data_IF_357456908259
#
_entry.id   IF_357456908259
#
_cell.length_a   1.000
_cell.length_b   1.000
_cell.length_c   1.000
_cell.angle_alpha   90.00
_cell.angle_beta   90.00
_cell.angle_gamma   90.00
#
_symmetry.space_group_name_H-M   'P 1'
#
loop_
_entity.id
_entity.type
_entity.pdbx_description
1 polymer ?
#
# COMPACT_ATOMS: atom_id res chain seq x y z
N UNK A 1 -16.65 12.85 -11.86
CA UNK A 1 -17.69 12.41 -10.81
C UNK A 1 -17.54 12.36 -9.72
N UNK A 2 -17.82 13.20 -8.79
CA UNK A 2 -17.30 13.14 -7.41
C UNK A 2 -17.68 11.61 -6.29
N UNK A 3 -16.67 10.68 -6.95
CA UNK A 3 -17.39 9.69 -5.76
C UNK A 3 -16.98 10.41 -4.13
N UNK A 4 -18.06 10.30 -3.00
CA UNK A 4 -18.13 10.69 -1.92
C UNK A 4 -16.42 9.99 -1.23
N UNK A 5 -16.31 10.82 -0.13
CA UNK A 5 -15.49 10.54 0.60
C UNK A 5 -15.28 8.80 1.01
N UNK A 6 -15.41 7.47 0.54
CA UNK A 6 -15.40 5.88 0.14
C UNK A 6 -14.84 6.02 -0.84
N UNK A 7 -13.64 5.11 -0.62
CA UNK A 7 -13.10 4.78 -1.61
C UNK A 7 -13.47 3.54 -2.65
N UNK A 8 -13.04 3.21 -3.72
CA UNK A 8 -13.51 2.01 -4.53
C UNK A 8 -13.19 0.84 -4.24
N UNK A 9 -14.13 -0.04 -3.57
CA UNK A 9 -13.65 -1.32 -3.63
C UNK A 9 -13.00 -2.44 -4.76
N UNK A 10 -11.48 -2.73 -4.77
CA UNK A 10 -10.96 -3.74 -5.82
C UNK A 10 -12.50 -4.82 -6.17
N UNK A 11 -12.21 -5.15 -7.20
CA UNK A 11 -12.90 -6.13 -7.87
C UNK A 11 -12.41 -7.21 -7.96
N UNK A 12 -13.04 -8.63 -7.35
CA UNK A 12 -12.01 -9.62 -7.44
C UNK A 12 -11.64 -10.38 -9.05
N UNK A 13 -12.25 -9.92 -9.89
CA UNK A 13 -12.07 -9.96 -11.45
C UNK A 13 -11.20 -9.25 -11.66
N UNK A 14 -9.88 -9.20 -11.63
CA UNK A 14 -8.66 -7.86 -12.61
C UNK A 14 -8.41 -8.14 -13.42
N UNK A 15 -8.88 -8.97 -14.47
CA UNK A 15 -8.20 -9.25 -15.77
C UNK A 15 -9.75 -8.18 -16.59
N UNK A 16 -10.97 -8.52 -15.91
CA UNK A 16 -11.80 -7.06 -16.60
C UNK A 16 -11.34 -5.66 -16.42
N UNK A 17 -10.87 -5.05 -15.68
CA UNK A 17 -10.13 -3.83 -14.98
C UNK A 17 -9.10 -3.77 -16.13
N UNK A 18 -9.69 -2.98 -17.34
CA UNK A 18 -8.31 -2.43 -18.23
C UNK A 18 -8.44 -0.74 -18.19
N UNK A 19 -7.62 -0.39 -19.04
CA UNK A 19 -7.51 0.85 -19.87
C UNK A 19 -7.71 1.78 -18.34
N UNK A 20 -6.36 1.46 -17.77
CA UNK A 20 -6.36 2.47 -16.84
C UNK A 20 -5.85 3.38 -17.00
N UNK A 21 -5.90 4.90 -16.75
CA UNK A 21 -5.21 6.11 -16.99
C UNK A 21 -5.85 7.12 -15.57
N UNK A 22 -4.29 7.35 -15.05
CA UNK A 22 -4.48 8.14 -14.31
C UNK A 22 -3.60 9.37 -14.08
N UNK A 23 -3.36 10.87 -13.60
CA UNK A 23 -2.39 11.47 -13.94
C UNK A 23 -1.64 11.72 -12.11
N UNK A 24 -2.01 10.67 -11.46
CA UNK A 24 -0.99 10.53 -10.47
C UNK A 24 0.26 10.39 -10.52
N UNK A 25 1.01 10.81 -9.76
CA UNK A 25 2.92 10.46 -9.61
C UNK A 25 3.17 9.68 -8.87
N UNK A 26 2.51 9.07 -7.98
CA UNK A 26 2.96 7.55 -7.57
C UNK A 26 1.70 6.74 -6.90
N UNK A 27 1.68 5.15 -6.28
CA UNK A 27 0.82 4.90 -5.63
C UNK A 27 1.18 4.88 -4.46
N UNK A 28 0.55 4.87 -3.42
CA UNK A 28 0.13 4.89 -1.76
C UNK A 28 -0.45 3.38 -1.13
N UNK A 29 0.66 3.02 -0.89
CA UNK A 29 -0.30 1.52 -0.35
C UNK A 29 0.22 2.07 1.16
N UNK A 30 -1.22 1.89 1.66
CA UNK A 30 -1.42 1.95 3.16
C UNK A 30 -1.92 0.47 4.00
N UNK A 31 -1.44 0.12 5.21
CA UNK A 31 -1.86 -1.05 5.78
C UNK A 31 -3.15 -1.00 6.39
N UNK A 32 -2.92 0.04 7.35
CA UNK A 32 -4.67 0.41 7.99
C UNK A 32 -5.17 1.55 7.49
N UNK A 33 -6.26 1.06 7.52
CA UNK A 33 -7.78 1.54 7.65
C UNK A 33 -8.11 2.66 7.64
N UNK A 34 -8.19 2.82 8.98
CA UNK A 34 -8.01 4.16 9.75
C UNK A 34 -7.48 5.23 9.03
N UNK A 35 -6.03 4.79 8.98
CA UNK A 35 -4.87 6.37 8.50
C UNK A 35 -5.28 5.72 6.78
N UNK A 36 -5.55 5.36 6.37
CA UNK A 36 -6.43 5.10 4.78
C UNK A 36 -7.49 6.29 4.63
N UNK A 37 -8.59 5.93 5.61
CA UNK A 37 -9.60 7.41 5.96
C UNK A 37 -9.05 8.76 6.49
N UNK A 38 -8.09 8.72 7.42
CA UNK A 38 -7.90 9.88 7.51
C UNK A 38 -6.93 10.59 6.44
N UNK A 39 -6.36 9.86 5.69
CA UNK A 39 -5.47 10.49 4.50
C UNK A 39 -6.94 11.11 3.13
N UNK A 40 -7.67 10.38 2.91
CA UNK A 40 -8.86 10.81 2.01
C UNK A 40 -9.67 12.24 2.46
N UNK A 41 -9.74 12.19 3.91
CA UNK A 41 -10.40 12.91 4.92
C UNK A 41 -9.72 14.36 4.60
N UNK A 42 -8.58 14.38 4.73
CA UNK A 42 -7.44 15.35 4.45
C UNK A 42 -7.43 15.73 2.88
N UNK A 43 -8.05 14.87 1.94
CA UNK A 43 -7.75 14.81 0.66
C UNK A 43 -6.39 14.96 0.07
N UNK A 44 -5.55 14.19 0.71
CA UNK A 44 -4.36 13.67 0.59
C UNK A 44 -3.82 14.08 -0.90
N UNK A 45 -4.80 13.16 -2.03
CA UNK A 45 -4.48 13.14 -3.16
C UNK A 45 -4.67 14.07 -4.39
N UNK A 46 -5.48 15.44 -3.52
CA UNK A 46 -5.60 16.45 -4.06
C UNK A 46 -4.15 17.38 -4.05
N UNK A 47 -3.53 17.26 -2.74
CA UNK A 47 -2.08 18.17 -2.87
C UNK A 47 -1.18 17.52 -3.14
N UNK A 48 -0.98 16.26 -3.60
CA UNK A 48 0.13 15.48 -3.94
C UNK A 48 -0.76 14.09 -5.06
N UNK A 49 -0.82 14.62 -6.16
CA UNK A 49 -1.55 13.64 -7.10
C UNK A 49 -1.16 11.95 -6.87
N UNK A 50 -1.83 11.40 -6.18
CA UNK A 50 -1.47 9.88 -5.83
C UNK A 50 -2.38 8.88 -5.86
N UNK A 51 -2.37 7.58 -5.74
CA UNK A 51 -3.31 6.67 -5.71
C UNK A 51 -3.14 5.76 -4.68
N UNK A 52 -4.19 6.28 -3.59
CA UNK A 52 -3.85 5.22 -2.13
C UNK A 52 -5.02 4.36 -2.41
N UNK A 53 -4.37 3.36 -2.05
CA UNK A 53 -4.62 2.23 -1.74
C UNK A 53 -4.40 0.88 -0.78
N UNK A 54 -5.64 0.58 -0.07
CA UNK A 54 -5.52 -0.15 1.58
C UNK A 54 -5.85 -1.64 0.89
N UNK A 55 -5.26 -2.14 2.23
CA UNK A 55 -5.38 -3.89 2.28
C UNK A 55 -6.29 -3.98 3.37
N UNK A 56 -6.37 -3.28 4.19
CA UNK A 56 -7.13 -3.74 5.77
C UNK A 56 -6.25 -4.42 6.04
N UNK A 57 -5.05 -4.21 6.60
CA UNK A 57 -4.28 -5.38 7.26
C UNK A 57 -3.98 -6.69 6.49
N UNK A 58 -3.82 -7.63 6.22
CA UNK A 58 -3.70 -8.62 5.38
C UNK A 58 -3.90 -7.92 4.09
N UNK A 59 -2.82 -8.52 3.10
CA UNK A 59 -2.22 -8.65 1.58
C UNK A 59 -3.23 -9.22 0.70
N UNK A 60 -4.34 -9.17 0.22
CA UNK A 60 -5.50 -10.50 -0.74
C UNK A 60 -4.44 -10.17 -1.77
N UNK A 61 -5.02 -11.79 -2.56
CA UNK A 61 -4.21 -11.84 -4.24
C UNK A 61 -4.99 -10.72 -4.72
N UNK A 62 -6.37 -10.47 -4.86
CA UNK A 62 -6.68 -9.19 -5.50
C UNK A 62 -5.59 -7.83 -5.43
N UNK A 63 -5.87 -7.57 -4.49
CA UNK A 63 -5.33 -6.38 -3.92
C UNK A 63 -3.77 -6.41 -4.43
N UNK A 64 -3.15 -7.60 -4.06
CA UNK A 64 -1.68 -7.79 -5.22
C UNK A 64 -1.86 -7.73 -6.83
N UNK A 65 -2.84 -8.60 -6.88
CA UNK A 65 -2.42 -8.49 -8.49
C UNK A 65 -3.14 -6.75 -9.18
N UNK A 66 -3.82 -6.32 -8.40
CA UNK A 66 -4.07 -5.04 -8.17
C UNK A 66 -3.27 -4.18 -8.49
N UNK A 67 -2.41 -4.04 -7.72
CA UNK A 67 -1.14 -3.11 -7.55
C UNK A 67 -0.27 -3.77 -8.53
N UNK A 68 0.72 -4.58 -9.04
CA UNK A 68 1.23 -5.10 -10.24
C UNK A 68 0.32 -4.34 -11.38
N UNK A 69 -0.92 -4.80 -11.67
CA UNK A 69 -1.46 -4.20 -12.99
C UNK A 69 -1.76 -2.99 -12.77
N UNK A 70 -1.96 -2.03 -11.86
CA UNK A 70 -1.54 -0.27 -12.02
C UNK A 70 -0.33 0.05 -12.24
N UNK A 71 0.95 -0.77 -11.53
CA UNK A 71 2.31 -0.31 -11.73
C UNK A 71 2.62 -0.71 -13.30
N UNK A 72 2.44 -1.79 -13.78
CA UNK A 72 2.71 -2.02 -15.44
C UNK A 72 1.95 -0.82 -16.08
N UNK A 73 0.89 -0.55 -15.97
CA UNK A 73 0.58 -0.02 -16.81
C UNK A 73 0.24 1.53 -17.10
N UNK A 74 0.39 1.85 -15.52
CA UNK A 74 0.51 3.50 -15.49
C UNK A 74 2.08 3.71 -15.05
N UNK A 75 2.97 2.33 -15.09
CA UNK A 75 4.89 3.11 -14.84
C UNK A 75 4.79 3.68 -13.56
N UNK A 76 4.00 3.56 -12.59
CA UNK A 76 4.15 4.79 -11.19
C UNK A 76 4.94 3.79 -10.42
N UNK A 77 5.80 4.79 -9.33
CA UNK A 77 6.63 4.15 -8.51
C UNK A 77 5.24 3.88 -7.41
N UNK A 78 5.51 2.63 -6.38
CA UNK A 78 4.66 2.18 -5.27
C UNK A 78 5.63 2.59 -3.89
N UNK A 79 4.53 3.25 -2.98
CA UNK A 79 5.58 4.02 -1.74
C UNK A 79 4.46 2.99 -1.01
N UNK A 80 5.03 1.99 0.37
CA UNK A 80 3.99 1.44 1.13
C UNK A 80 4.35 2.36 2.48
N UNK A 81 3.18 2.45 3.29
CA UNK A 81 3.22 3.08 4.65
C UNK A 81 2.91 2.05 5.69
N UNK A 82 3.62 1.62 6.03
CA UNK A 82 3.41 0.58 7.16
C UNK A 82 3.60 0.76 8.45
N UNK A 83 3.22 0.22 9.31
CA UNK A 83 4.01 0.37 10.67
C UNK A 83 5.69 -0.44 11.08
N UNK A 84 6.03 0.23 12.27
CA UNK A 84 6.87 -0.07 12.73
C UNK A 84 7.01 -1.18 13.45
N UNK A 85 6.80 -2.23 13.18
CA UNK A 85 6.44 -3.33 13.78
C UNK A 85 6.91 -4.74 12.57
N UNK A 86 6.85 -6.02 13.32
CA UNK A 86 7.43 -7.33 12.75
C UNK A 86 6.27 -7.54 11.73
N UNK A 87 4.75 -7.23 11.85
CA UNK A 87 3.88 -7.69 11.00
C UNK A 87 3.71 -6.48 9.69
N UNK A 88 3.73 -5.33 9.69
CA UNK A 88 3.96 -4.38 8.99
C UNK A 88 5.05 -4.89 8.06
N UNK A 89 6.00 -5.10 8.76
CA UNK A 89 7.46 -5.72 7.51
C UNK A 89 7.49 -7.00 6.93
N UNK A 90 6.46 -7.79 7.57
CA UNK A 90 5.73 -8.80 7.34
C UNK A 90 5.13 -8.87 5.50
N UNK A 91 3.69 -7.50 5.83
CA UNK A 91 3.50 -7.64 4.69
C UNK A 91 4.13 -6.98 3.94
N UNK A 92 5.36 -5.63 4.26
CA UNK A 92 5.93 -5.35 2.98
C UNK A 92 7.08 -6.47 2.52
N UNK A 93 7.20 -7.56 2.86
CA UNK A 93 7.94 -8.48 2.57
C UNK A 93 6.92 -9.28 1.70
N UNK A 94 5.40 -9.46 1.52
CA UNK A 94 4.80 -10.65 1.39
C UNK A 94 4.22 -9.33 -0.22
N UNK A 95 4.54 -8.00 -0.33
CA UNK A 95 4.45 -7.30 -1.37
C UNK A 95 5.41 -7.23 -2.27
N UNK A 96 6.51 -7.24 -1.97
CA UNK A 96 7.71 -7.32 -2.34
C UNK A 96 8.44 -8.65 -2.95
N UNK A 97 8.89 -9.48 -2.15
CA UNK A 97 9.63 -10.73 -2.36
C UNK A 97 8.50 -11.79 -2.45
N UNK A 98 7.09 -11.62 -2.50
CA UNK A 98 6.00 -12.54 -2.53
C UNK A 98 5.61 -13.42 -0.65
N UNK A 99 4.91 -14.42 -0.72
CA UNK A 99 4.68 -15.31 0.37
C UNK A 99 5.37 -16.30 0.09
N UNK A 100 5.75 -17.36 1.19
CA UNK A 100 6.31 -18.65 1.33
C UNK A 100 5.09 -19.54 1.18
N UNK A 101 3.63 -19.28 1.36
CA UNK A 101 2.95 -20.27 0.48
C UNK A 101 2.18 -20.36 -0.96
N UNK A 102 2.73 -18.97 -1.26
CA UNK A 102 2.45 -19.01 -2.63
C UNK A 102 3.21 -18.73 -3.76
N UNK A 103 4.58 -19.48 -3.66
CA UNK A 103 5.99 -19.45 -4.68
C UNK A 103 5.39 -19.94 -5.40
N UNK A 104 4.75 -20.46 -5.87
CA UNK A 104 4.66 -20.59 -7.56
C UNK A 104 3.61 -19.45 -8.46
N UNK A 105 3.07 -18.91 -7.48
CA UNK A 105 2.76 -17.63 -8.08
C UNK A 105 3.10 -16.12 -7.51
N UNK A 106 4.65 -16.75 -7.03
CA UNK A 106 5.10 -15.25 -6.55
C UNK A 106 5.72 -14.12 -7.38
N UNK A 107 6.08 -14.81 -8.73
CA UNK A 107 6.55 -13.64 -9.81
C UNK A 107 5.31 -12.93 -10.43
N UNK A 108 3.98 -13.74 -10.68
CA UNK A 108 3.39 -12.83 -10.55
C UNK A 108 2.36 -12.12 -9.65
N UNK A 109 2.41 -12.00 -8.51
CA UNK A 109 2.06 -11.31 -7.02
C UNK A 109 2.84 -10.51 -6.42
N UNK A 110 4.41 -9.71 -7.42
CA UNK A 110 5.01 -9.43 -6.40
C UNK A 110 5.26 -8.16 -7.46
N UNK A 111 5.17 -6.95 -6.42
CA UNK A 111 5.93 -5.86 -7.25
C UNK A 111 7.45 -5.45 -5.79
N UNK A 112 8.35 -6.04 -6.67
CA UNK A 112 9.85 -6.23 -6.36
C UNK A 112 10.45 -4.32 -5.80
N UNK A 113 9.75 -3.39 -7.21
CA UNK A 113 10.51 -1.87 -6.43
C UNK A 113 9.60 -1.32 -5.48
N UNK A 114 8.65 -2.09 -4.53
CA UNK A 114 8.03 -1.08 -3.60
C UNK A 114 9.04 -0.32 -2.65
N UNK A 115 8.62 1.08 -2.45
CA UNK A 115 9.91 1.68 -1.77
C UNK A 115 9.03 1.93 0.06
N UNK A 116 9.44 1.35 0.80
CA UNK A 116 8.75 1.68 2.49
C UNK A 116 8.96 3.09 2.59
N UNK A 117 8.24 3.97 2.66
CA UNK A 117 7.89 5.05 3.17
C UNK A 117 8.09 5.49 4.42
N UNK A 118 7.61 4.75 5.02
CA UNK A 118 7.52 4.89 6.51
C UNK A 118 6.49 3.91 7.49
N UNK A 119 6.51 3.70 8.67
CA UNK A 119 7.26 4.71 9.76
C UNK A 119 8.40 3.67 9.89
N UNK A 120 9.73 4.12 9.76
CA UNK A 120 11.15 4.06 9.93
C UNK A 120 11.53 3.93 11.48
N UNK A 121 12.23 2.90 12.24
CA UNK A 121 12.69 3.21 13.55
C UNK A 121 13.47 4.18 13.56
N UNK A 122 14.25 4.27 12.82
CA UNK A 122 14.47 5.82 12.61
C UNK A 122 13.73 7.53 12.86
N UNK A 123 12.61 6.83 12.21
CA UNK A 123 11.88 7.88 12.34
C UNK A 123 11.08 8.31 13.50
N UNK A 124 10.96 6.93 14.12
CA UNK A 124 10.33 6.72 15.70
C UNK A 124 11.48 8.09 16.35
N UNK A 125 12.29 7.88 16.41
CA UNK A 125 13.56 8.85 17.51
C UNK A 125 13.90 10.43 16.33
N UNK A 126 13.81 10.41 15.07
CA UNK A 126 13.38 11.55 14.84
C UNK A 126 12.34 12.56 15.01
N UNK A 127 10.83 11.97 15.50
CA UNK A 127 9.64 12.48 15.82
C UNK A 127 8.94 12.73 16.85
N UNK A 128 10.25 12.05 18.04
CA UNK A 128 10.11 11.62 19.24
C UNK A 128 8.93 11.31 19.99
N UNK A 129 8.70 10.26 19.12
CA UNK A 129 7.13 9.21 19.21
C UNK A 129 7.55 8.33 20.30
N UNK A 130 6.05 9.23 21.74
CA UNK A 130 6.28 8.25 22.81
C UNK A 130 6.74 6.92 22.75
N UNK A 131 7.74 6.49 23.87
CA UNK A 131 7.82 4.51 24.10
C UNK A 131 6.73 3.96 24.20
N UNK A 132 5.98 4.45 25.11
CA UNK A 132 4.35 3.57 25.41
C UNK A 132 3.72 3.49 23.90
N UNK A 133 3.98 3.87 22.76
CA UNK A 133 3.49 3.61 21.78
C UNK A 133 4.28 3.06 20.67
N UNK A 134 5.45 2.60 20.94
CA UNK A 134 6.86 1.85 20.21
C UNK A 134 6.04 0.03 20.63
N UNK A 135 6.41 -0.43 19.75
CA UNK A 135 6.31 -2.11 19.81
C UNK A 135 7.46 -2.01 19.98
N UNK A 136 7.81 -3.71 20.73
CA UNK A 136 8.98 -4.08 20.48
C UNK A 136 9.21 -4.72 18.73
N UNK A 137 10.59 -4.85 18.80
CA UNK A 137 10.63 -5.49 17.20
C UNK A 137 11.82 -6.88 18.05
N UNK A 138 11.23 -8.07 18.14
CA UNK A 138 11.32 -9.30 18.89
C UNK A 138 11.22 -10.29 18.01
#
# INVERSE_FOLDING_TARGET
TKMGMGGKAIPPNIDRVGDMQSDALFILLVEKDAAYMRLAEDRFYNRFPCIIVTAKGQPDVATRLFLKKMKTELKLPVLALVDSDPYGLKILSVYGCGSKNMSYDSANLTTPDIKWLGVRPSDLDKYKIPEQCRLPMT
#
